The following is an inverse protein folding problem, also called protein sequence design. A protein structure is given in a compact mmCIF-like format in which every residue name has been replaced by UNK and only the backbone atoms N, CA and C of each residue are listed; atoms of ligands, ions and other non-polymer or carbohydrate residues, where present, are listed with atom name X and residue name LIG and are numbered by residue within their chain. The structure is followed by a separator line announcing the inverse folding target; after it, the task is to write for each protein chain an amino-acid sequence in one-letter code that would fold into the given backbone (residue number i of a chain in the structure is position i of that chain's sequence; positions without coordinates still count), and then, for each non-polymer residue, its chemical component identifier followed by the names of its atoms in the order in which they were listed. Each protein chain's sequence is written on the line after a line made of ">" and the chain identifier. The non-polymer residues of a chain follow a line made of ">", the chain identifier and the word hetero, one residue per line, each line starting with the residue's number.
data_IF_726478382313
#
_entry.id   IF_726478382313
#
_cell.length_a   1.000
_cell.length_b   1.000
_cell.length_c   1.000
_cell.angle_alpha   90.00
_cell.angle_beta   90.00
_cell.angle_gamma   90.00
#
_symmetry.space_group_name_H-M   'P 1'
#
loop_
_entity.id
_entity.type
_entity.pdbx_description
1 polymer ?
2 non-polymer ?
3 water ?
#
# COMPACT_ATOMS: atom_id res chain seq x y z
N UNK A 1 -17.72 2.01 8.51
CA UNK A 1 -17.76 0.71 7.85
C UNK A 1 -16.90 -0.35 8.54
N UNK A 2 -17.38 -0.81 9.70
CA UNK A 2 -16.72 -1.83 10.52
C UNK A 2 -17.07 -3.25 10.11
N UNK A 3 -17.93 -3.43 9.10
CA UNK A 3 -18.42 -4.75 8.75
C UNK A 3 -17.28 -5.68 8.33
N UNK A 4 -17.44 -6.97 8.65
CA UNK A 4 -16.62 -7.97 8.00
C UNK A 4 -16.82 -7.92 6.49
N UNK A 5 -18.07 -7.74 6.06
CA UNK A 5 -18.37 -7.63 4.63
C UNK A 5 -17.40 -6.66 3.94
N UNK A 6 -17.29 -5.44 4.46
CA UNK A 6 -16.36 -4.47 3.87
C UNK A 6 -14.91 -4.93 4.00
N UNK A 7 -14.54 -5.51 5.15
CA UNK A 7 -13.16 -5.96 5.35
C UNK A 7 -12.78 -7.08 4.39
N UNK A 8 -13.71 -8.01 4.14
CA UNK A 8 -13.51 -9.00 3.09
C UNK A 8 -13.23 -8.33 1.75
N UNK A 9 -14.00 -7.29 1.41
CA UNK A 9 -13.73 -6.58 0.16
C UNK A 9 -12.30 -6.05 0.16
N UNK A 10 -11.90 -5.38 1.23
CA UNK A 10 -10.52 -4.91 1.31
C UNK A 10 -9.55 -6.07 1.18
N UNK A 11 -9.91 -7.23 1.72
CA UNK A 11 -9.00 -8.37 1.62
C UNK A 11 -8.83 -8.80 0.16
N UNK A 12 -9.91 -8.73 -0.63
CA UNK A 12 -9.78 -9.04 -2.04
C UNK A 12 -8.92 -8.04 -2.77
N UNK A 13 -8.94 -6.78 -2.31
CA UNK A 13 -8.11 -5.77 -2.93
C UNK A 13 -6.64 -6.10 -2.72
N UNK A 14 -6.27 -6.38 -1.46
CA UNK A 14 -4.89 -6.71 -1.13
C UNK A 14 -4.38 -7.89 -1.96
N UNK A 15 -5.17 -8.97 -2.04
CA UNK A 15 -4.75 -10.11 -2.86
C UNK A 15 -4.59 -9.73 -4.33
N UNK A 16 -5.49 -8.89 -4.87
CA UNK A 16 -5.30 -8.40 -6.23
C UNK A 16 -4.06 -7.51 -6.34
N UNK A 17 -3.79 -6.68 -5.32
CA UNK A 17 -2.56 -5.88 -5.34
C UNK A 17 -1.30 -6.74 -5.27
N UNK A 18 -1.39 -7.97 -4.77
CA UNK A 18 -0.23 -8.87 -4.72
C UNK A 18 -0.22 -9.89 -5.85
N UNK A 19 -1.19 -9.84 -6.76
CA UNK A 19 -1.26 -10.82 -7.84
C UNK A 19 -0.19 -10.56 -8.88
N UNK A 20 0.09 -11.58 -9.68
CA UNK A 20 1.15 -11.48 -10.68
C UNK A 20 0.77 -10.55 -11.83
N UNK A 21 -0.51 -10.22 -11.98
CA UNK A 21 -0.90 -9.29 -13.04
C UNK A 21 -0.32 -7.89 -12.81
N UNK A 22 -0.07 -7.51 -11.56
CA UNK A 22 0.49 -6.19 -11.25
C UNK A 22 1.93 -6.24 -10.78
N UNK A 23 2.61 -7.40 -10.89
CA UNK A 23 3.94 -7.53 -10.30
C UNK A 23 4.92 -6.51 -10.86
N UNK A 24 4.75 -6.11 -12.12
CA UNK A 24 5.74 -5.26 -12.78
C UNK A 24 5.90 -3.92 -12.07
N UNK A 25 4.80 -3.35 -11.57
CA UNK A 25 4.88 -2.07 -10.87
C UNK A 25 4.71 -2.21 -9.36
N UNK A 26 4.20 -3.34 -8.88
CA UNK A 26 3.86 -3.54 -7.47
C UNK A 26 5.02 -4.05 -6.61
N UNK A 27 5.99 -4.81 -7.16
CA UNK A 27 6.92 -5.54 -6.29
C UNK A 27 7.80 -4.64 -5.43
N UNK A 28 8.02 -3.36 -5.78
CA UNK A 28 8.74 -2.47 -4.85
C UNK A 28 7.99 -2.21 -3.55
N UNK A 29 6.71 -2.56 -3.47
CA UNK A 29 5.93 -2.33 -2.27
C UNK A 29 5.63 -3.62 -1.52
N UNK A 30 6.14 -4.75 -2.00
CA UNK A 30 5.89 -6.05 -1.37
C UNK A 30 6.50 -6.15 0.02
N UNK A 31 7.64 -5.53 0.24
CA UNK A 31 8.40 -5.61 1.48
C UNK A 31 8.80 -4.22 1.94
N UNK A 32 9.22 -4.09 3.19
CA UNK A 32 9.67 -2.78 3.68
C UNK A 32 10.84 -2.25 2.87
N UNK A 33 10.95 -0.93 2.81
CA UNK A 33 12.04 -0.31 2.07
C UNK A 33 13.34 -0.51 2.84
N UNK A 34 14.39 -0.94 2.12
CA UNK A 34 15.69 -1.18 2.73
C UNK A 34 16.57 0.03 2.39
N UNK A 35 16.32 1.11 3.13
CA UNK A 35 16.91 2.40 2.81
C UNK A 35 18.43 2.38 2.93
N UNK A 36 18.94 1.71 3.96
CA UNK A 36 20.38 1.69 4.19
C UNK A 36 21.11 0.94 3.07
N UNK A 37 20.56 -0.20 2.63
CA UNK A 37 21.16 -0.97 1.54
C UNK A 37 21.10 -0.22 0.21
N UNK A 38 20.05 0.56 0.00
CA UNK A 38 19.83 1.25 -1.26
C UNK A 38 20.35 2.68 -1.26
N UNK A 39 21.06 3.11 -0.22
CA UNK A 39 21.54 4.48 -0.18
C UNK A 39 20.44 5.52 -0.32
N UNK A 40 19.30 5.31 0.35
CA UNK A 40 18.24 6.33 0.40
C UNK A 40 18.53 7.25 1.59
N UNK A 41 19.38 8.24 1.33
CA UNK A 41 19.75 9.20 2.36
C UNK A 41 18.53 9.83 3.02
N UNK A 42 18.55 9.90 4.34
CA UNK A 42 17.52 10.55 5.14
C UNK A 42 16.15 9.90 5.00
N UNK A 43 16.05 8.71 4.41
CA UNK A 43 14.73 8.12 4.18
C UNK A 43 13.90 8.11 5.45
N UNK A 44 14.48 7.62 6.54
CA UNK A 44 13.73 7.49 7.78
C UNK A 44 13.65 8.79 8.58
N UNK A 45 14.31 9.86 8.13
CA UNK A 45 14.01 11.19 8.66
C UNK A 45 12.76 11.77 8.02
N UNK A 46 12.69 11.69 6.69
CA UNK A 46 11.57 12.24 5.93
C UNK A 46 10.32 11.38 6.06
N UNK A 47 10.48 10.07 6.15
CA UNK A 47 9.36 9.14 6.21
C UNK A 47 9.32 8.60 7.63
N UNK A 48 8.44 9.17 8.45
CA UNK A 48 8.34 8.79 9.84
C UNK A 48 7.37 7.63 10.08
N UNK A 49 6.56 7.26 9.09
CA UNK A 49 5.67 6.10 9.20
C UNK A 49 5.81 5.22 7.96
N UNK A 50 6.81 4.34 7.93
CA UNK A 50 6.97 3.45 6.78
C UNK A 50 5.78 2.51 6.65
N UNK A 51 5.56 2.01 5.44
CA UNK A 51 4.44 1.13 5.17
C UNK A 51 4.69 0.43 3.85
N UNK A 52 4.17 -0.78 3.74
CA UNK A 52 4.40 -1.62 2.58
C UNK A 52 3.34 -2.72 2.63
N UNK A 53 3.22 -3.46 1.53
CA UNK A 53 2.12 -4.42 1.47
C UNK A 53 2.34 -5.62 2.40
N UNK A 54 3.60 -5.98 2.72
CA UNK A 54 3.79 -7.05 3.70
C UNK A 54 3.25 -6.64 5.07
N UNK A 55 3.33 -5.35 5.40
CA UNK A 55 2.77 -4.86 6.66
C UNK A 55 1.23 -4.86 6.63
N UNK A 56 0.64 -4.42 5.52
CA UNK A 56 -0.82 -4.43 5.36
C UNK A 56 -1.36 -5.86 5.40
N UNK A 57 -0.64 -6.80 4.81
CA UNK A 57 -1.09 -8.19 4.81
C UNK A 57 -1.02 -8.79 6.21
N UNK A 58 0.07 -8.54 6.94
CA UNK A 58 0.15 -9.00 8.32
C UNK A 58 -1.04 -8.47 9.11
N UNK A 59 -1.28 -7.16 9.04
CA UNK A 59 -2.37 -6.59 9.82
C UNK A 59 -3.71 -7.19 9.42
N UNK A 60 -3.88 -7.48 8.13
CA UNK A 60 -5.13 -8.10 7.68
C UNK A 60 -5.24 -9.55 8.17
N UNK A 61 -4.13 -10.30 8.14
CA UNK A 61 -4.14 -11.69 8.58
C UNK A 61 -4.38 -11.79 10.08
N UNK A 62 -3.76 -10.89 10.85
CA UNK A 62 -3.98 -10.82 12.29
C UNK A 62 -5.33 -10.19 12.66
N UNK A 63 -6.17 -9.87 11.67
CA UNK A 63 -7.45 -9.22 11.92
C UNK A 63 -7.28 -7.97 12.79
N UNK A 64 -6.17 -7.26 12.56
CA UNK A 64 -5.90 -6.03 13.30
C UNK A 64 -6.65 -4.82 12.76
N UNK A 65 -7.32 -4.91 11.61
CA UNK A 65 -8.03 -3.76 11.06
C UNK A 65 -9.45 -3.71 11.59
N UNK A 66 -9.85 -2.54 12.08
CA UNK A 66 -11.20 -2.37 12.63
C UNK A 66 -12.21 -2.00 11.56
N UNK A 67 -11.79 -1.32 10.50
CA UNK A 67 -12.70 -1.04 9.40
C UNK A 67 -11.90 -0.70 8.16
N UNK A 68 -12.60 -0.71 7.03
CA UNK A 68 -11.95 -0.53 5.74
C UNK A 68 -11.12 0.75 5.70
N UNK A 69 -11.57 1.79 6.41
CA UNK A 69 -10.89 3.09 6.37
C UNK A 69 -9.47 2.99 6.92
N UNK A 70 -9.28 2.30 8.03
CA UNK A 70 -7.91 2.04 8.47
C UNK A 70 -7.10 1.38 7.36
N UNK A 71 -7.66 0.33 6.75
CA UNK A 71 -7.05 -0.29 5.58
C UNK A 71 -6.63 0.77 4.57
N UNK A 72 -7.60 1.51 4.04
CA UNK A 72 -7.29 2.52 3.04
C UNK A 72 -6.20 3.47 3.54
N UNK A 73 -6.27 3.86 4.81
CA UNK A 73 -5.30 4.79 5.34
C UNK A 73 -3.89 4.24 5.17
N UNK A 74 -3.71 2.94 5.46
CA UNK A 74 -2.39 2.32 5.34
C UNK A 74 -1.94 2.24 3.89
N UNK A 75 -2.84 1.82 2.98
CA UNK A 75 -2.45 1.71 1.58
C UNK A 75 -2.06 3.08 1.03
N UNK A 76 -2.80 4.12 1.42
CA UNK A 76 -2.48 5.45 0.92
C UNK A 76 -1.26 6.03 1.61
N UNK A 77 -1.02 5.63 2.85
CA UNK A 77 0.24 5.96 3.52
C UNK A 77 1.44 5.42 2.73
N UNK A 78 1.37 4.17 2.29
CA UNK A 78 2.45 3.60 1.49
C UNK A 78 2.69 4.40 0.21
N UNK A 79 1.62 4.73 -0.51
CA UNK A 79 1.77 5.52 -1.73
C UNK A 79 2.29 6.92 -1.42
N UNK A 80 1.77 7.54 -0.35
CA UNK A 80 2.18 8.90 0.01
C UNK A 80 3.65 8.95 0.40
N UNK A 81 4.10 7.99 1.21
CA UNK A 81 5.52 7.89 1.50
C UNK A 81 6.32 7.98 0.22
N UNK A 82 5.93 7.19 -0.79
CA UNK A 82 6.67 7.17 -2.05
C UNK A 82 6.68 8.56 -2.69
N UNK A 83 5.50 9.21 -2.80
CA UNK A 83 5.47 10.52 -3.46
C UNK A 83 6.25 11.57 -2.67
N UNK A 84 6.17 11.55 -1.34
CA UNK A 84 6.88 12.56 -0.54
C UNK A 84 8.40 12.45 -0.69
N UNK A 85 8.94 11.24 -0.65
CA UNK A 85 10.40 11.12 -0.66
C UNK A 85 10.99 11.31 -2.05
N UNK A 86 10.28 10.91 -3.08
CA UNK A 86 10.94 10.86 -4.38
C UNK A 86 10.58 12.07 -5.24
N UNK A 87 11.44 12.38 -6.20
CA UNK A 87 11.11 13.40 -7.21
C UNK A 87 9.97 12.93 -8.08
N UNK A 88 9.32 13.85 -8.80
CA UNK A 88 8.16 13.46 -9.63
C UNK A 88 8.48 12.50 -10.78
N UNK A 89 9.69 12.53 -11.31
CA UNK A 89 10.00 11.70 -12.46
C UNK A 89 10.89 10.51 -12.09
N UNK A 90 10.79 10.03 -10.84
CA UNK A 90 11.43 8.79 -10.42
C UNK A 90 10.58 7.61 -10.87
N UNK A 91 11.24 6.54 -11.33
CA UNK A 91 10.52 5.35 -11.77
C UNK A 91 9.58 4.83 -10.69
N UNK A 93 7.76 5.88 -8.40
CA UNK A 93 6.69 6.89 -8.35
C UNK A 93 5.69 6.68 -9.47
N UNK A 94 6.19 6.38 -10.67
CA UNK A 94 5.28 5.98 -11.75
C UNK A 94 4.69 4.61 -11.46
N UNK A 95 5.48 3.73 -10.83
CA UNK A 95 4.99 2.41 -10.44
C UNK A 95 3.99 2.51 -9.30
N UNK A 96 4.17 3.47 -8.39
CA UNK A 96 3.18 3.70 -7.33
C UNK A 96 1.84 4.13 -7.92
N UNK A 97 1.85 5.11 -8.83
CA UNK A 97 0.60 5.58 -9.42
C UNK A 97 -0.09 4.49 -10.24
N UNK A 98 0.67 3.55 -10.83
CA UNK A 98 0.02 2.42 -11.50
C UNK A 98 -0.73 1.55 -10.49
N UNK A 99 -0.10 1.26 -9.35
CA UNK A 99 -0.73 0.39 -8.37
C UNK A 99 -1.85 1.11 -7.64
N UNK A 100 -1.66 2.40 -7.37
CA UNK A 100 -2.72 3.14 -6.69
C UNK A 100 -3.97 3.22 -7.54
N UNK A 101 -3.82 3.27 -8.87
CA UNK A 101 -5.02 3.28 -9.70
C UNK A 101 -5.79 1.97 -9.56
N UNK A 102 -5.08 0.85 -9.34
CA UNK A 102 -5.76 -0.40 -9.04
C UNK A 102 -6.47 -0.30 -7.70
N UNK A 103 -5.73 0.05 -6.65
CA UNK A 103 -6.33 0.14 -5.33
C UNK A 103 -7.55 1.06 -5.33
N UNK A 104 -7.39 2.32 -5.79
CA UNK A 104 -8.48 3.29 -5.66
C UNK A 104 -9.72 2.82 -6.39
N UNK A 105 -9.58 2.32 -7.62
CA UNK A 105 -10.79 1.95 -8.35
C UNK A 105 -11.52 0.81 -7.63
N UNK A 106 -10.77 -0.13 -7.09
CA UNK A 106 -11.35 -1.26 -6.37
C UNK A 106 -11.87 -0.86 -4.99
N UNK A 107 -11.23 0.12 -4.35
CA UNK A 107 -11.77 0.60 -3.08
C UNK A 107 -13.11 1.29 -3.29
N UNK A 108 -13.21 2.12 -4.33
CA UNK A 108 -14.46 2.80 -4.63
C UNK A 108 -15.59 1.82 -4.90
N UNK A 109 -15.28 0.57 -5.27
CA UNK A 109 -16.30 -0.44 -5.57
C UNK A 109 -16.73 -1.22 -4.33
N UNK A 110 -16.33 -0.78 -3.15
CA UNK A 110 -16.68 -1.53 -1.96
C UNK A 110 -18.19 -1.46 -1.72
N UNK A 111 -18.79 -2.56 -1.27
CA UNK A 111 -20.23 -2.54 -0.95
C UNK A 111 -20.54 -1.51 0.12
N UNK A 112 -21.63 -0.77 -0.11
CA UNK A 112 -22.14 0.32 0.72
C UNK A 112 -22.39 1.52 -0.20
X LIG B 1 13.21 0.24 -3.93
X LIG B 1 14.27 0.38 -4.79
X LIG B 1 14.80 -2.00 -4.51
X LIG B 1 13.38 -3.49 -2.96
X LIG B 1 13.66 -5.14 -0.46
X LIG B 1 16.31 0.32 -8.27
X LIG B 1 13.33 4.82 -3.88
X LIG B 1 13.30 3.39 -3.91
X LIG B 1 11.22 3.17 -2.92
X LIG B 1 11.19 4.65 -2.87
X LIG B 1 12.24 1.23 -3.45
X LIG B 1 10.98 0.87 -2.86
X LIG B 1 10.32 2.09 -2.52
X LIG B 1 8.94 2.15 -1.86
X LIG B 1 14.63 2.95 -4.55
X LIG B 1 15.10 -0.76 -5.09
X LIG B 1 13.72 -2.14 -3.62
X LIG B 1 12.92 -1.04 -3.33
X LIG B 1 14.96 1.92 -6.76
X LIG B 1 15.06 0.81 -7.82
X LIG B 1 16.35 -0.69 -9.27
X LIG B 1 15.15 -1.19 -9.79
X LIG B 1 13.90 -0.67 -9.30
X LIG B 1 13.86 0.31 -8.34
X LIG B 1 12.66 -1.15 -9.81
X LIG B 1 11.46 -0.62 -9.30
X LIG B 1 11.46 0.39 -8.31
X LIG B 1 12.65 0.85 -7.81
X LIG B 1 12.24 5.43 -3.35
X LIG B 1 12.31 2.59 -3.47
X LIG B 1 14.56 1.72 -5.34
X LIG B 1 10.25 5.21 -2.40
X LIG B 1 15.76 -3.87 -1.66
X LIG B 1 14.31 -2.48 -0.54
X LIG B 1 15.20 3.01 -7.13
X LIG B 1 14.32 -3.70 -1.37
X LIG B 1 15.34 -2.74 -4.70
X LIG B 1 13.62 -4.21 -3.56
X LIG B 1 12.43 -3.53 -2.77
X LIG B 1 12.70 -5.16 -0.54
X LIG B 1 14.04 -5.95 -0.83
X LIG B 1 13.90 -5.06 0.48
X LIG B 1 17.10 0.67 -7.92
X LIG B 1 14.05 5.30 -4.21
X LIG B 1 10.65 0.01 -2.73
X LIG B 1 8.85 1.31 -2.34
X LIG B 1 8.05 2.26 -2.24
X LIG B 1 9.01 3.06 -2.17
X LIG B 1 15.27 2.81 -3.83
X LIG B 1 14.92 3.67 -5.14
X LIG B 1 15.83 -0.67 -5.67
X LIG B 1 12.20 -1.13 -2.75
X LIG B 1 17.17 -1.01 -9.57
X LIG B 1 15.17 -1.85 -10.44
X LIG B 1 12.64 -1.82 -10.45
X LIG B 1 10.65 -0.94 -9.63
X LIG B 1 10.65 0.73 -7.99
X LIG B 1 12.67 1.52 -7.17
#
# INVERSE_FOLDING_TARGET
>A
GSHMEQLKHCNGILKELLSKKHAAYAWPFYKPVDASALGLHDYHDIIKHPMDLSTVKRKMENRDYRDAQEFAADVRLMFSNCYKYNPPDHDVVAMARKLQDVFEFRYAKMPD
>B hetero
1 HFU C13 C15 C17 C20 C24 C28 C02 C03 C05 C06 C07 C08 C09 C11 C12 C16 C18 C19 C25 C27 C29 C30 C31 C32 C33 C34 C35 C36 N01 N04 N14 O10 O22 O23 O26 S21 H171 H201 H202 H242 H241 H243 H281 H1 H081 H111 H113 H112 H121 H122 H161 H191 H291 H301 H331 H341 H351 H361
#
